data_IF_934948206858
#
_entry.id   IF_934948206858
#
_cell.length_a   1.000
_cell.length_b   1.000
_cell.length_c   1.000
_cell.angle_alpha   90.00
_cell.angle_beta   90.00
_cell.angle_gamma   90.00
#
_symmetry.space_group_name_H-M   'P 1'
#
loop_
_entity.id
_entity.type
_entity.pdbx_description
1 polymer ?
#
# COMPACT_ATOMS: atom_id res chain seq x y z
N UNK A 1 -14.31 -14.99 20.84
CA UNK A 1 -13.86 -13.27 21.39
C UNK A 1 -14.37 -12.24 20.54
N UNK A 2 -14.88 -11.23 20.59
CA UNK A 2 -14.48 -9.84 19.31
C UNK A 2 -13.23 -9.48 19.34
N UNK A 3 -12.89 -9.11 18.45
CA UNK A 3 -11.53 -8.91 18.06
C UNK A 3 -11.13 -7.43 18.67
N UNK A 4 -10.18 -7.15 19.19
CA UNK A 4 -10.08 -6.00 20.15
C UNK A 4 -9.95 -4.92 18.89
N UNK A 5 -10.20 -3.47 18.84
CA UNK A 5 -10.37 -2.78 17.41
C UNK A 5 -9.16 -2.26 17.74
N UNK A 6 -8.03 -2.47 16.87
CA UNK A 6 -7.21 -1.55 16.04
C UNK A 6 -7.24 -0.68 14.43
N UNK A 7 -6.71 0.96 15.13
CA UNK A 7 -6.59 1.10 13.93
C UNK A 7 -5.71 2.22 13.95
N UNK A 8 -4.93 2.72 12.92
CA UNK A 8 -4.13 3.44 12.34
C UNK A 8 -4.14 4.84 11.42
N UNK A 9 -3.41 5.64 12.08
CA UNK A 9 -2.51 6.89 11.40
C UNK A 9 -1.20 6.49 9.96
N UNK A 10 -1.22 6.35 9.40
CA UNK A 10 0.30 6.21 8.24
C UNK A 10 0.39 7.12 7.49
N UNK A 11 1.04 8.35 8.10
CA UNK A 11 1.27 9.05 7.37
C UNK A 11 2.93 9.11 6.54
N UNK A 12 3.12 9.35 5.58
CA UNK A 12 4.44 9.72 4.74
C UNK A 12 5.50 11.06 4.93
N UNK A 13 6.74 10.79 5.33
CA UNK A 13 7.30 11.79 6.14
C UNK A 13 7.50 12.70 4.79
N UNK A 14 6.79 13.81 4.28
CA UNK A 14 7.06 13.88 2.85
C UNK A 14 6.91 15.94 3.08
N UNK A 15 6.44 16.08 4.61
CA UNK A 15 6.42 17.82 4.60
C UNK A 15 5.52 17.61 5.90
N UNK A 16 5.14 18.91 5.80
CA UNK A 16 4.94 19.11 7.55
C UNK A 16 3.41 18.50 7.72
N UNK A 17 2.59 18.01 8.76
CA UNK A 17 1.37 17.37 9.01
C UNK A 17 0.42 18.66 8.67
N UNK A 18 -0.25 18.66 7.76
CA UNK A 18 -1.27 19.72 7.51
C UNK A 18 -2.83 19.00 7.98
N UNK A 19 -3.81 20.12 7.99
CA UNK A 19 -5.25 19.97 8.86
C UNK A 19 -6.11 18.78 8.47
N UNK A 20 -5.59 18.49 7.27
CA UNK A 20 -6.48 17.36 6.89
C UNK A 20 -5.67 16.02 7.79
N UNK A 21 -4.07 15.86 8.01
CA UNK A 21 -3.98 14.30 8.10
C UNK A 21 -4.37 14.72 9.86
N UNK A 22 -4.27 15.73 10.32
CA UNK A 22 -4.78 15.97 11.90
C UNK A 22 -6.01 15.52 11.94
N UNK A 23 -7.11 15.57 10.89
CA UNK A 23 -7.98 15.33 11.23
C UNK A 23 -8.14 13.94 10.83
N UNK A 24 -7.57 13.09 9.88
CA UNK A 24 -7.67 11.41 9.57
C UNK A 24 -6.82 10.75 10.77
N UNK A 25 -5.94 11.60 11.55
CA UNK A 25 -5.45 11.15 12.89
C UNK A 25 -6.58 11.27 14.14
N UNK A 26 -6.87 12.26 13.75
CA UNK A 26 -8.36 12.28 15.22
C UNK A 26 -9.28 11.38 14.84
N UNK A 27 -10.22 11.25 13.94
CA UNK A 27 -11.02 10.32 13.76
C UNK A 27 -10.36 8.61 14.35
N UNK A 28 -8.95 8.02 13.87
CA UNK A 28 -8.82 6.98 14.53
C UNK A 28 -8.70 7.18 15.54
N UNK A 29 -8.16 8.13 16.57
CA UNK A 29 -7.83 8.42 17.98
C UNK A 29 -9.23 7.89 18.47
N UNK A 30 -10.04 8.97 18.32
CA UNK A 30 -11.43 9.08 19.08
C UNK A 30 -12.05 7.77 18.72
N UNK A 31 -12.35 7.09 17.48
CA UNK A 31 -13.00 5.84 16.92
C UNK A 31 -12.19 4.61 18.28
N UNK A 32 -10.49 4.73 18.43
CA UNK A 32 -10.23 3.63 19.17
C UNK A 32 -10.30 3.72 20.46
N UNK A 33 -10.54 4.72 20.76
CA UNK A 33 -10.65 5.24 22.91
C UNK A 33 -12.35 5.24 23.01
N UNK A 34 -13.82 5.53 21.77
CA UNK A 34 -14.84 5.18 22.40
C UNK A 34 -14.87 3.53 22.35
N UNK A 35 -14.11 2.35 21.52
CA UNK A 35 -14.17 1.22 21.60
C UNK A 35 -13.38 0.76 22.47
N UNK A 36 -12.22 1.17 23.20
CA UNK A 36 -11.48 0.81 23.89
C UNK A 36 -10.18 -0.11 23.30
N UNK A 37 -9.99 0.55 21.98
CA UNK A 37 -8.60 -0.46 21.38
C UNK A 37 -7.82 0.37 21.43
N UNK A 38 -6.81 0.13 20.74
CA UNK A 38 -5.43 0.62 19.81
C UNK A 38 -5.20 1.99 19.15
N UNK A 39 -4.58 3.09 19.14
CA UNK A 39 -4.58 4.10 18.15
C UNK A 39 -2.96 3.81 17.66
N UNK A 40 -2.62 3.15 16.27
CA UNK A 40 -1.02 2.97 15.88
C UNK A 40 -0.95 3.96 15.08
N UNK A 41 0.82 4.36 15.51
CA UNK A 41 1.42 5.19 14.31
C UNK A 41 2.27 3.95 13.64
N UNK A 42 1.69 4.53 11.97
CA UNK A 42 3.05 3.66 11.11
C UNK A 42 3.43 4.43 10.17
N UNK A 43 4.70 4.53 9.79
CA UNK A 43 5.41 5.74 8.74
C UNK A 43 5.87 4.88 7.95
N UNK A 44 4.70 5.65 6.79
CA UNK A 44 5.05 4.93 5.82
C UNK A 44 6.12 5.89 4.56
N UNK A 45 7.50 5.47 4.65
CA UNK A 45 8.60 6.20 4.58
C UNK A 45 9.04 5.78 2.86
N UNK A 46 8.24 4.91 2.30
CA UNK A 46 8.76 3.76 0.99
C UNK A 46 9.40 4.62 -0.38
N UNK A 47 8.42 5.48 -0.27
CA UNK A 47 9.26 6.96 -1.09
C UNK A 47 10.35 7.73 -0.82
N UNK A 48 11.37 7.19 -1.21
CA UNK A 48 12.63 8.21 -0.71
C UNK A 48 12.83 9.33 -1.31
N UNK A 49 12.51 9.52 -2.36
CA UNK A 49 11.99 10.66 -3.26
C UNK A 49 11.90 11.99 -3.20
N UNK A 50 10.68 11.56 -1.93
CA UNK A 50 9.48 12.75 -1.26
C UNK A 50 9.70 12.67 0.02
N UNK A 51 10.79 11.73 0.56
CA UNK A 51 11.21 12.47 1.99
C UNK A 51 12.40 13.63 2.45
N UNK A 52 11.23 14.36 3.00
CA UNK A 52 11.74 15.80 4.02
C UNK A 52 12.39 15.37 5.41
N UNK A 53 13.69 15.71 5.30
CA UNK A 53 14.18 15.72 7.04
C UNK A 53 13.32 16.67 7.87
N UNK A 54 13.25 15.95 9.17
CA UNK A 54 12.42 16.26 10.25
C UNK A 54 10.88 16.45 10.23
N UNK A 55 10.48 16.12 9.02
CA UNK A 55 8.93 15.49 8.75
C UNK A 55 8.47 14.39 9.90
N UNK A 56 9.21 14.00 10.09
CA UNK A 56 8.87 12.75 11.14
C UNK A 56 8.35 12.92 12.31
N UNK A 57 9.86 13.89 12.91
CA UNK A 57 9.73 14.55 14.54
C UNK A 57 8.32 15.69 14.39
N UNK A 58 8.34 16.31 13.38
CA UNK A 58 7.60 16.87 13.33
C UNK A 58 5.81 16.70 13.70
N UNK A 59 5.69 15.58 12.62
CA UNK A 59 4.25 15.01 12.60
C UNK A 59 3.89 14.40 13.94
N UNK A 60 4.72 13.76 14.70
CA UNK A 60 4.74 13.40 16.34
C UNK A 60 4.20 14.36 16.95
N UNK A 61 4.98 15.57 16.87
CA UNK A 61 5.08 16.42 17.58
C UNK A 61 4.13 17.34 17.50
N UNK A 62 3.36 17.50 16.20
CA UNK A 62 2.21 18.04 16.03
C UNK A 62 1.36 17.28 16.32
N UNK A 63 0.92 15.97 16.19
CA UNK A 63 0.12 15.15 16.92
C UNK A 63 0.08 15.57 18.62
N UNK A 64 1.43 14.63 18.94
CA UNK A 64 1.14 15.61 20.78
C UNK A 64 0.62 16.34 21.14
N UNK A 65 1.13 18.08 20.55
CA UNK A 65 0.34 18.79 21.02
C UNK A 65 -1.17 19.08 20.51
N UNK A 66 -1.58 18.10 19.78
CA UNK A 66 -3.03 17.95 19.47
C UNK A 66 -3.91 17.19 20.69
N UNK A 67 -3.03 16.64 21.60
CA UNK A 67 -3.44 15.40 22.43
C UNK A 67 -3.67 13.89 21.81
N UNK A 68 -3.47 13.60 20.30
CA UNK A 68 -3.88 12.75 19.90
C UNK A 68 -2.26 11.82 19.89
N UNK A 69 -2.58 11.17 21.43
CA UNK A 69 -1.28 9.81 21.48
C UNK A 69 -1.29 8.71 21.19
N UNK A 70 -0.36 7.67 20.40
CA UNK A 70 -0.41 7.01 19.98
C UNK A 70 -0.16 5.45 20.89
N UNK A 71 -0.96 4.65 20.89
CA UNK A 71 -0.72 3.67 22.58
C UNK A 71 0.39 2.46 21.47
N UNK A 72 0.64 2.53 20.23
CA UNK A 72 1.71 1.44 19.62
C UNK A 72 2.55 2.46 18.21
N UNK A 73 3.55 2.44 17.96
CA UNK A 73 4.17 3.31 17.13
C UNK A 73 5.41 4.16 17.52
N UNK A 74 4.73 4.77 18.66
CA UNK A 74 6.31 5.49 19.22
C UNK A 74 5.95 5.36 20.70
N UNK A 75 7.58 6.05 21.16
CA UNK A 75 7.75 5.60 22.39
C UNK A 75 7.69 7.11 23.12
N UNK A 76 7.94 6.32 24.36
CA UNK A 76 7.72 8.25 25.53
C UNK A 76 8.41 9.33 24.88
N UNK A 77 9.75 9.05 24.30
CA UNK A 77 10.47 10.31 24.11
C UNK A 77 10.20 10.90 22.49
N UNK A 78 9.27 10.08 21.96
CA UNK A 78 8.22 10.44 20.69
C UNK A 78 9.45 10.21 19.55
N UNK A 79 10.00 8.78 19.90
CA UNK A 79 10.93 8.14 18.76
C UNK A 79 9.90 7.29 18.30
N UNK A 80 10.02 6.59 16.71
CA UNK A 80 9.21 5.89 15.34
C UNK A 80 9.90 4.40 16.38
N UNK A 81 9.26 3.68 16.81
CA UNK A 81 9.93 2.49 17.47
C UNK A 81 10.39 1.40 16.81
N UNK A 82 11.61 0.74 15.86
CA UNK A 82 12.33 0.14 15.50
C UNK A 82 12.27 -1.75 15.87
N UNK A 83 12.36 -1.93 16.97
CA UNK A 83 12.60 -3.38 17.68
C UNK A 83 11.51 -3.52 18.67
N UNK A 84 10.81 -5.12 18.52
CA UNK A 84 9.35 -5.33 19.15
C UNK A 84 9.62 -5.52 20.58
N UNK A 85 8.65 -5.13 21.54
CA UNK A 85 8.65 -5.32 22.78
C UNK A 85 6.91 -5.71 23.25
N UNK A 86 6.61 -5.63 24.80
CA UNK A 86 5.39 -5.98 24.72
C UNK A 86 4.41 -5.21 24.57
N UNK A 87 4.79 -3.55 24.70
CA UNK A 87 3.96 -2.60 24.65
C UNK A 87 3.67 -2.36 22.47
N UNK A 88 5.28 -2.83 21.90
CA UNK A 88 4.97 -2.03 20.58
C UNK A 88 5.76 -4.02 19.95
N UNK A 89 4.49 -4.61 19.92
CA UNK A 89 4.93 -6.20 19.38
C UNK A 89 5.27 -6.02 17.96
N UNK A 90 4.14 -5.27 17.18
CA UNK A 90 4.60 -5.22 15.68
C UNK A 90 5.88 -4.33 14.74
N UNK A 91 6.96 -3.70 15.97
CA UNK A 91 7.69 -3.04 15.28
C UNK A 91 8.66 -4.13 14.28
N UNK A 92 9.17 -3.12 13.35
CA UNK A 92 9.55 -1.91 13.51
C UNK A 92 8.47 -1.14 12.67
N UNK A 93 8.29 0.39 13.00
CA UNK A 93 6.71 0.56 12.41
C UNK A 93 7.04 2.04 11.15
N UNK A 94 8.38 2.03 10.94
CA UNK A 94 9.26 2.53 9.81
C UNK A 94 8.68 1.79 8.31
N UNK A 95 8.25 1.63 7.38
CA UNK A 95 7.72 0.64 6.43
C UNK A 95 9.00 0.26 5.45
N UNK A 96 9.92 1.59 5.50
CA UNK A 96 11.90 1.04 4.84
C UNK A 96 12.61 0.02 5.47
N UNK A 97 11.98 -0.16 6.93
CA UNK A 97 12.80 -0.77 7.93
C UNK A 97 12.07 -2.59 7.56
N UNK A 98 10.96 -3.02 6.78
CA UNK A 98 10.30 -4.02 6.73
C UNK A 98 10.17 -4.94 4.91
N UNK A 99 11.44 -4.63 4.49
CA UNK A 99 11.37 -4.69 2.87
C UNK A 99 11.36 -6.48 2.57
N UNK A 100 12.11 -7.03 3.25
CA UNK A 100 11.74 -8.26 3.51
C UNK A 100 10.31 -9.20 3.72
N UNK A 101 9.57 -8.88 4.50
CA UNK A 101 7.91 -8.91 4.49
C UNK A 101 7.11 -8.63 3.29
N UNK A 102 7.39 -7.52 2.63
CA UNK A 102 6.83 -7.18 1.85
C UNK A 102 7.05 -8.26 0.37
N UNK A 103 8.57 -8.10 0.46
CA UNK A 103 8.68 -9.04 -0.73
C UNK A 103 8.15 -10.33 -0.80
N UNK A 104 8.21 -10.93 0.56
CA UNK A 104 7.61 -12.74 0.71
C UNK A 104 6.22 -12.55 0.25
N UNK A 105 5.48 -11.43 0.83
CA UNK A 105 4.06 -11.33 -0.03
C UNK A 105 3.78 -10.94 -0.84
N UNK A 106 4.49 -10.67 -1.78
CA UNK A 106 4.16 -9.79 -3.40
C UNK A 106 5.03 -11.67 -4.05
N UNK A 107 5.73 -12.65 -3.36
CA UNK A 107 6.28 -13.48 -4.36
C UNK A 107 5.24 -14.86 -4.00
N UNK A 108 4.48 -14.38 -2.62
CA UNK A 108 3.33 -15.24 -2.23
C UNK A 108 1.94 -15.23 -3.38
N UNK A 109 1.49 -13.90 -3.72
CA UNK A 109 0.48 -13.66 -5.05
C UNK A 109 1.04 -13.99 -6.15
N UNK A 110 2.41 -14.03 -6.54
CA UNK A 110 2.67 -14.44 -7.80
C UNK A 110 2.25 -16.16 -7.83
N UNK A 111 3.17 -16.69 -6.54
CA UNK A 111 2.73 -18.14 -6.68
C UNK A 111 1.66 -18.72 -6.29
N UNK A 112 0.41 -18.17 -6.03
CA UNK A 112 -0.64 -18.39 -5.80
C UNK A 112 -1.67 -18.04 -7.42
N UNK A 113 -0.98 -17.29 -7.96
CA UNK A 113 -1.23 -16.71 -9.94
C UNK A 113 -2.49 -15.72 -9.42
N UNK A 114 -1.88 -14.98 -8.40
CA UNK A 114 -2.47 -13.57 -8.08
C UNK A 114 -1.87 -11.98 -8.37
N UNK A 115 -0.97 -12.34 -8.99
CA UNK A 115 0.36 -11.69 -9.26
C UNK A 115 1.07 -12.28 -10.81
N UNK A 116 1.91 -11.56 -11.07
CA UNK A 116 2.42 -12.06 -11.80
C UNK A 116 4.00 -10.81 -12.34
N UNK A 117 5.11 -11.03 -12.74
CA UNK A 117 6.22 -10.85 -13.20
C UNK A 117 5.87 -9.21 -14.60
N UNK A 118 6.25 -8.47 -14.48
CA UNK A 118 6.20 -7.72 -15.86
C UNK A 118 7.70 -6.71 -15.97
N UNK A 119 8.28 -6.66 -17.32
CA UNK A 119 9.30 -6.42 -17.56
C UNK A 119 9.21 -5.24 -18.74
N UNK A 120 8.08 -4.32 -18.93
CA UNK A 120 8.22 -3.64 -19.46
C UNK A 120 9.17 -2.66 -19.09
N UNK A 121 9.88 -1.37 -19.60
CA UNK A 121 10.74 -0.93 -18.73
C UNK A 121 9.58 0.85 -19.25
N UNK A 122 9.93 1.93 -18.58
CA UNK A 122 9.29 2.92 -18.02
C UNK A 122 9.09 3.72 -19.56
N UNK A 123 10.61 3.70 -20.54
CA UNK A 123 10.19 4.38 -21.36
C UNK A 123 9.27 3.64 -22.79
N UNK A 124 9.08 1.82 -22.48
CA UNK A 124 8.18 1.54 -23.53
C UNK A 124 6.65 1.66 -22.78
N UNK A 125 6.70 1.79 -21.77
CA UNK A 125 5.23 2.29 -20.95
C UNK A 125 4.83 4.21 -22.03
N UNK A 126 5.81 4.52 -21.28
CA UNK A 126 5.25 5.61 -21.55
C UNK A 126 5.15 6.24 -23.42
N UNK A 127 6.58 5.56 -23.96
CA UNK A 127 6.30 5.68 -25.88
C UNK A 127 4.44 4.66 -25.92
N UNK A 128 4.01 3.86 -25.36
CA UNK A 128 2.68 3.70 -25.37
C UNK A 128 1.82 4.02 -24.99
N UNK A 129 1.52 5.12 -24.18
CA UNK A 129 1.01 6.21 -23.11
C UNK A 129 0.51 7.27 -24.21
N UNK A 130 1.85 8.01 -25.00
CA UNK A 130 1.73 8.78 -25.83
C UNK A 130 1.22 8.33 -27.44
N UNK A 131 1.74 6.85 -27.71
CA UNK A 131 0.71 6.55 -28.94
C UNK A 131 -0.97 6.37 -28.74
N UNK A 132 -1.25 6.11 -27.54
CA UNK A 132 -2.87 6.09 -27.26
C UNK A 132 -2.82 7.48 -27.13
N UNK A 133 -2.62 8.24 -26.05
CA UNK A 133 -2.89 9.74 -26.30
C UNK A 133 -2.98 10.14 -27.95
N UNK A 134 -2.08 9.88 -28.61
CA UNK A 134 -2.34 10.40 -30.22
C UNK A 134 -3.73 10.21 -31.17
N UNK A 135 -4.25 8.73 -30.43
CA UNK A 135 -5.32 8.20 -31.16
C UNK A 135 -6.58 8.53 -30.41
N UNK A 136 -6.07 9.38 -29.47
CA UNK A 136 -7.38 10.33 -28.38
C UNK A 136 -8.01 8.76 -27.50
N UNK A 137 -7.34 7.93 -27.08
CA UNK A 137 -7.53 6.78 -26.11
C UNK A 137 -6.21 7.45 -24.83
N UNK A 138 -6.64 6.29 -24.02
CA UNK A 138 -6.24 6.43 -22.63
C UNK A 138 -5.06 4.88 -22.38
N UNK A 139 -4.13 4.67 -22.85
CA UNK A 139 -3.41 3.37 -22.34
C UNK A 139 -3.40 3.08 -20.65
N UNK A 140 -4.37 1.77 -20.15
CA UNK A 140 -4.41 1.55 -19.12
C UNK A 140 -4.19 -0.33 -19.00
N UNK A 141 -3.03 -0.25 -18.02
CA UNK A 141 -2.40 -1.53 -17.92
C UNK A 141 -3.41 -2.61 -17.27
N UNK A 142 -4.01 -3.10 -17.70
CA UNK A 142 -5.14 -3.84 -17.64
C UNK A 142 -5.33 -5.82 -17.95
N UNK A 143 -6.37 -6.49 -17.86
CA UNK A 143 -6.47 -7.38 -17.96
C UNK A 143 -6.66 -7.55 -19.55
N UNK A 144 -6.60 -6.45 -20.23
CA UNK A 144 -6.41 -6.97 -21.95
C UNK A 144 -5.40 -6.55 -22.62
N UNK A 145 -4.65 -4.96 -21.92
CA UNK A 145 -3.54 -4.85 -22.33
C UNK A 145 -2.38 -6.00 -21.96
N UNK A 146 -2.14 -5.98 -20.74
CA UNK A 146 -1.41 -7.38 -20.09
C UNK A 146 -1.43 -8.12 -21.59
N UNK A 147 -1.69 -8.86 -22.42
CA UNK A 147 -1.91 -9.75 -22.89
C UNK A 147 -0.92 -9.42 -24.06
N UNK A 148 -0.76 -8.18 -24.72
CA UNK A 148 0.22 -7.85 -25.83
C UNK A 148 1.53 -7.01 -24.85
N UNK A 149 1.38 -7.21 -23.65
CA UNK A 149 3.02 -6.73 -22.87
C UNK A 149 4.39 -7.98 -22.27
N UNK A 150 5.22 -7.71 -22.35
CA UNK A 150 5.90 -8.19 -21.95
C UNK A 150 6.00 -8.76 -20.16
N UNK A 151 5.48 -9.63 -20.00
CA UNK A 151 5.42 -10.47 -18.76
C UNK A 151 5.33 -11.68 -18.71
N UNK A 152 5.42 -12.63 -17.32
CA UNK A 152 5.52 -13.68 -17.24
C UNK A 152 4.05 -14.55 -17.56
N UNK A 153 3.40 -13.81 -18.06
CA UNK A 153 1.35 -14.33 -18.68
C UNK A 153 1.94 -14.99 -20.02
N UNK A 154 2.53 -13.84 -20.62
CA UNK A 154 2.97 -13.85 -22.22
C UNK A 154 4.32 -14.38 -22.36
N UNK A 155 5.65 -14.61 -21.90
CA UNK A 155 6.79 -15.66 -22.04
C UNK A 155 6.66 -16.52 -21.64
N UNK A 156 7.96 -17.26 -22.12
CA UNK A 156 7.88 -18.35 -21.48
C UNK A 156 8.97 -18.89 -20.21
N UNK A 157 8.36 -20.06 -19.62
CA UNK A 157 9.11 -20.30 -18.53
C UNK A 157 10.62 -19.89 -18.23
N UNK A 158 11.16 -20.40 -18.90
CA UNK A 158 12.34 -20.31 -19.53
C UNK A 158 13.15 -18.69 -19.36
N UNK A 159 12.23 -17.73 -20.72
CA UNK A 159 12.52 -16.77 -21.05
C UNK A 159 12.13 -16.00 -19.86
N UNK A 160 11.19 -15.88 -18.65
CA UNK A 160 10.96 -15.06 -17.54
C UNK A 160 11.96 -15.73 -16.62
N UNK A 161 12.61 -16.49 -16.13
CA UNK A 161 13.05 -17.08 -15.69
C UNK A 161 14.56 -15.93 -15.63
N UNK A 162 15.07 -16.32 -17.17
CA UNK A 162 16.24 -15.76 -17.69
C UNK A 162 16.23 -14.56 -17.63
N UNK A 163 14.84 -13.19 -17.67
CA UNK A 163 14.95 -11.93 -17.25
C UNK A 163 15.10 -11.66 -15.94
N UNK A 164 14.74 -12.68 -15.02
CA UNK A 164 14.62 -12.51 -13.74
C UNK A 164 16.10 -12.41 -12.95
N UNK A 165 16.89 -13.09 -13.63
CA UNK A 165 18.10 -12.88 -13.59
C UNK A 165 19.25 -12.47 -14.18
N UNK A 166 19.01 -11.97 -15.30
CA UNK A 166 19.89 -10.72 -16.32
C UNK A 166 19.58 -9.52 -15.78
N UNK A 167 18.11 -8.91 -15.20
CA UNK A 167 18.09 -7.51 -14.89
C UNK A 167 17.21 -7.44 -13.67
N UNK A 168 17.55 -6.15 -13.00
CA UNK A 168 16.73 -5.31 -12.25
C UNK A 168 15.45 -4.70 -12.75
N UNK A 169 15.59 -4.42 -13.27
CA UNK A 169 14.11 -3.94 -14.29
C UNK A 169 13.24 -4.65 -14.83
N UNK A 170 12.42 -4.82 -13.23
CA UNK A 170 10.90 -5.43 -13.33
C UNK A 170 10.38 -5.25 -12.39
N UNK A 171 9.00 -5.26 -12.32
CA UNK A 171 7.92 -4.99 -11.11
C UNK A 171 6.90 -6.70 -11.10
N UNK A 172 6.38 -6.51 -9.55
CA UNK A 172 5.91 -7.58 -9.53
C UNK A 172 4.20 -6.55 -9.65
N UNK A 173 3.08 -6.93 -10.60
CA UNK A 173 1.54 -6.44 -11.00
C UNK A 173 0.55 -7.54 -10.29
N UNK A 174 -0.31 -6.39 -9.58
CA UNK A 174 -1.53 -7.53 -8.82
C UNK A 174 -1.94 -7.97 -10.45
N UNK A 175 -2.70 -9.37 -10.32
CA UNK A 175 -3.69 -9.68 -11.50
C UNK A 175 -4.52 -9.36 -11.56
N UNK A 176 -5.36 -8.37 -11.84
CA UNK A 176 -6.80 -7.86 -11.76
C UNK A 176 -7.45 -9.54 -12.13
N UNK A 177 -8.92 -9.68 -11.65
CA UNK A 177 -9.16 -10.57 -12.48
C UNK A 177 -10.61 -9.65 -13.08
N UNK A 178 -10.73 -11.13 -14.41
CA UNK A 178 -11.97 -9.73 -15.44
C UNK A 178 -13.31 -10.44 -14.48
N UNK A 179 -14.03 -9.50 -15.71
CA UNK A 179 -15.36 -9.70 -15.13
C UNK A 179 -16.06 -9.65 -13.82
N UNK A 180 -15.23 -9.23 -12.87
CA UNK A 180 -16.11 -9.65 -11.28
C UNK A 180 -16.49 -8.14 -10.86
N UNK A 181 -17.40 -8.41 -9.99
CA UNK A 181 -18.29 -7.16 -9.50
C UNK A 181 -17.19 -7.35 -7.68
N UNK A 182 -16.78 -6.59 -6.98
CA UNK A 182 -16.17 -6.67 -6.13
C UNK A 182 -17.29 -6.34 -5.50
N UNK A 183 -17.93 -6.68 -4.46
CA UNK A 183 -18.50 -6.22 -3.01
C UNK A 183 -18.15 -5.46 -2.14
N UNK A 184 -18.45 -4.76 -1.45
CA UNK A 184 -17.65 -3.97 -0.18
C UNK A 184 -18.59 -3.48 0.54
N UNK A 185 -18.61 -3.36 1.88
CA UNK A 185 -19.41 -3.10 3.19
C UNK A 185 -18.58 -1.94 3.88
N UNK A 186 -18.88 -0.32 3.24
CA UNK A 186 -18.18 0.74 4.08
C UNK A 186 -18.73 1.02 5.00
N UNK A 187 -18.40 1.68 6.37
CA UNK A 187 -18.94 1.57 7.76
C UNK A 187 -19.53 2.89 7.52
N UNK A 188 -19.55 3.92 6.73
CA UNK A 188 -19.91 5.47 6.42
C UNK A 188 -20.57 5.39 5.40
N UNK A 189 -20.48 4.31 4.34
CA UNK A 189 -20.94 4.78 3.08
C UNK A 189 -22.13 3.68 2.46
N UNK A 190 -22.06 2.64 3.19
CA UNK A 190 -22.81 1.10 3.11
C UNK A 190 -22.19 0.44 1.81
N UNK A 191 -23.09 -0.47 1.35
CA UNK A 191 -22.59 -1.07 0.39
C UNK A 191 -22.42 -0.30 -0.96
N UNK A 192 -21.07 -0.87 -1.51
CA UNK A 192 -20.29 -0.34 -2.69
C UNK A 192 -20.27 -1.61 -3.67
N UNK A 193 -20.69 -1.59 -4.76
CA UNK A 193 -20.28 -2.44 -5.85
C UNK A 193 -18.81 -1.84 -6.99
N UNK A 194 -18.04 -2.56 -7.07
CA UNK A 194 -16.79 -1.99 -7.95
C UNK A 194 -16.77 -2.82 -9.52
N UNK A 195 -16.67 -2.54 -10.93
CA UNK A 195 -16.38 -3.86 -11.65
C UNK A 195 -14.82 -3.70 -12.06
N UNK A 196 -14.18 -4.48 -12.12
CA UNK A 196 -12.79 -4.73 -11.61
C UNK A 196 -12.19 -4.43 -13.45
N UNK A 197 -13.06 -4.48 -14.39
CA UNK A 197 -12.81 -3.86 -15.77
C UNK A 197 -12.44 -2.43 -15.96
N UNK A 198 -13.12 -2.04 -14.65
CA UNK A 198 -12.54 -0.40 -14.84
C UNK A 198 -11.26 -0.45 -14.10
N UNK A 199 -10.65 -1.36 -13.61
CA UNK A 199 -9.73 -1.15 -12.57
C UNK A 199 -8.13 -1.69 -13.78
N UNK A 200 -6.71 -1.15 -13.34
CA UNK A 200 -5.40 -1.52 -13.67
C UNK A 200 -5.23 -2.57 -12.65
N UNK A 201 -4.15 -3.34 -13.54
CA UNK A 201 -2.81 -4.16 -12.91
C UNK A 201 -1.83 -3.35 -12.14
N UNK A 202 -2.47 -2.89 -11.11
CA UNK A 202 -1.30 -1.92 -9.82
C UNK A 202 0.09 -2.82 -9.89
N UNK A 203 0.63 -1.80 -9.94
CA UNK A 203 2.56 -2.48 -9.59
C UNK A 203 2.54 -2.52 -7.90
N UNK A 204 2.24 -3.81 -7.48
CA UNK A 204 2.75 -3.93 -5.82
C UNK A 204 4.24 -3.98 -5.60
N UNK A 205 5.41 -3.90 -6.19
CA UNK A 205 6.85 -4.43 -5.94
C UNK A 205 7.57 -4.03 -6.76
N UNK A 206 8.53 -3.50 -6.88
CA UNK A 206 9.93 -3.36 -7.84
C UNK A 206 11.05 -3.89 -7.30
N UNK A 207 12.11 -4.48 -8.34
CA UNK A 207 12.83 -4.95 -8.00
C UNK A 207 14.08 -3.64 -7.46
N UNK A 208 14.25 -3.13 -8.64
CA UNK A 208 14.87 -1.78 -8.74
C UNK A 208 15.25 -0.89 -7.63
N UNK A 209 14.25 -0.90 -6.32
CA UNK A 209 14.42 0.10 -5.22
C UNK A 209 13.72 -1.07 -4.02
N UNK A 210 13.75 -2.36 -4.31
CA UNK A 210 13.04 -3.48 -3.75
C UNK A 210 12.68 -3.11 -2.08
N UNK A 211 11.62 -2.27 -2.51
CA UNK A 211 10.05 -2.01 -2.30
C UNK A 211 8.72 -2.04 -2.93
N UNK A 212 7.77 -2.10 -2.00
CA UNK A 212 6.60 -2.21 -2.15
C UNK A 212 6.26 -1.04 -2.88
N UNK A 213 5.16 -1.03 -3.18
CA UNK A 213 4.08 0.38 -3.99
C UNK A 213 3.50 0.47 -2.71
N UNK A 214 2.44 1.67 -2.39
CA UNK A 214 1.70 1.75 -1.20
C UNK A 214 0.78 0.37 -1.33
N UNK A 215 0.32 0.20 -1.93
CA UNK A 215 -0.80 -0.29 -2.18
C UNK A 215 -0.56 -2.13 -1.69
N UNK A 216 0.84 -2.55 -1.61
CA UNK A 216 1.46 -3.71 -1.16
C UNK A 216 1.54 -3.55 0.51
N UNK A 217 2.16 -2.75 0.71
CA UNK A 217 2.88 -2.37 1.79
C UNK A 217 1.53 -2.38 2.65
N UNK A 218 0.59 -1.24 2.41
CA UNK A 218 -0.38 -0.88 3.25
C UNK A 218 -1.07 -1.98 3.46
N UNK A 219 -1.47 -3.36 3.06
CA UNK A 219 -2.45 -4.37 3.40
C UNK A 219 -1.71 -5.24 3.91
N UNK A 220 -0.08 -5.65 3.49
CA UNK A 220 0.52 -6.32 4.86
C UNK A 220 0.76 -5.92 6.07
N UNK A 221 1.04 -4.77 6.15
CA UNK A 221 0.84 -4.22 7.52
C UNK A 221 -0.11 -4.11 8.19
N UNK A 222 -1.30 -3.62 7.59
CA UNK A 222 -2.62 -3.70 8.15
C UNK A 222 -3.08 -5.18 8.36
N UNK A 223 -2.82 -6.35 7.60
CA UNK A 223 -2.50 -7.71 8.24
C UNK A 223 -2.10 -8.24 9.76
N UNK A 224 -0.82 -7.68 9.26
CA UNK A 224 0.66 -8.14 10.03
C UNK A 224 0.48 -7.01 11.63
N UNK A 225 0.28 -6.24 11.41
CA UNK A 225 -0.55 -5.07 13.01
C UNK A 225 -2.02 -5.30 13.03
N UNK A 226 -2.61 -6.20 12.87
CA UNK A 226 -3.62 -6.59 13.19
C UNK A 226 -5.09 -5.29 13.24
N UNK A 227 -4.56 -4.29 12.11
CA UNK A 227 -5.82 -3.49 12.35
C UNK A 227 -7.33 -3.83 11.96
N UNK A 228 -7.96 -3.49 12.12
CA UNK A 228 -9.23 -3.80 12.24
C UNK A 228 -10.60 -3.25 11.54
N UNK A 229 -10.19 -2.16 11.57
CA UNK A 229 -10.92 -0.94 10.71
C UNK A 229 -9.85 -0.05 10.31
N UNK A 230 -10.09 0.68 9.01
CA UNK A 230 -9.07 1.51 8.39
C UNK A 230 -9.88 2.55 7.91
N UNK A 231 -9.76 3.71 8.32
CA UNK A 231 -10.12 5.08 8.41
C UNK A 231 -9.72 5.97 7.62
N UNK A 232 -9.76 6.64 6.67
CA UNK A 232 -9.25 7.36 5.79
C UNK A 232 -9.58 8.95 4.85
N UNK A 233 -9.52 9.38 4.07
CA UNK A 233 -9.76 10.17 3.12
C UNK A 233 -10.45 9.42 2.09
N UNK A 234 -11.52 10.33 1.59
CA UNK A 234 -12.43 8.93 0.08
C UNK A 234 -11.47 9.11 -1.10
N UNK A 235 -10.50 10.18 -0.97
CA UNK A 235 -9.96 10.13 -1.90
C UNK A 235 -8.54 8.48 -2.84
N UNK A 236 -9.34 7.59 -1.36
CA UNK A 236 -8.64 6.51 -0.95
C UNK A 236 -9.81 5.28 -1.65
N UNK A 237 -10.62 5.67 -1.99
CA UNK A 237 -12.34 4.94 -2.43
C UNK A 237 -11.86 4.20 -3.95
N UNK A 238 -11.09 4.74 -4.81
CA UNK A 238 -10.98 4.11 -5.69
C UNK A 238 -9.80 2.54 -5.87
N UNK A 239 -8.87 2.93 -4.52
CA UNK A 239 -8.12 1.76 -4.25
C UNK A 239 -8.51 0.68 -3.35
N UNK A 240 -10.01 0.69 -2.96
CA UNK A 240 -10.63 -0.07 -2.09
C UNK A 240 -10.70 -1.61 -2.53
N UNK A 241 -11.14 -1.71 -4.09
CA UNK A 241 -11.31 -2.85 -4.52
C UNK A 241 -10.33 -3.66 -4.65
N UNK A 242 -9.10 -2.67 -5.12
CA UNK A 242 -7.75 -3.48 -4.89
C UNK A 242 -7.14 -4.26 -3.52
N UNK A 243 -7.59 -3.47 -2.57
CA UNK A 243 -7.14 -3.52 -0.83
C UNK A 243 -8.27 -4.60 -0.93
N UNK A 244 -9.51 -5.27 -0.95
CA UNK A 244 -10.31 -6.19 -0.89
C UNK A 244 -9.65 -6.98 -1.58
N UNK A 245 -9.18 -7.33 -2.70
CA UNK A 245 -8.63 -8.07 -3.59
C UNK A 245 -7.63 -8.87 -3.02
N UNK A 246 -6.73 -8.01 -2.43
CA UNK A 246 -5.16 -8.04 -1.48
C UNK A 246 -5.15 -8.98 -0.58
N UNK A 247 -6.56 -9.04 0.26
CA UNK A 247 -7.06 -10.02 1.81
C UNK A 247 -6.98 -11.03 1.14
#
# INVERSE_FOLDING_TARGET
MERRTRVRFAPSPTGPLHMGGVRTALYNYLYAKQHGGDFIIRIEDTDSHRFVPGAEEYIIEALNWCGIIPDEGVDADGKVVETPSARHPHAPYRQSQRKPIYRQYAEQLVASGHAYYAFDTAAELDSRRAAAEAAGQTFIYNQKTRLELRNSLTLSPEETKRLLEETTDWTIRFKMPEGRIVQMDDLIRGHIEMNTDTLDDKVLWKRADELPTYHLANIVDDHLMEITEVIRGEEWLPSLPLHYLLY
#
